data_IF_505713737994
#
_entry.id   IF_505713737994
#
_cell.length_a   1.000
_cell.length_b   1.000
_cell.length_c   1.000
_cell.angle_alpha   90.00
_cell.angle_beta   90.00
_cell.angle_gamma   90.00
#
_symmetry.space_group_name_H-M   'P 1'
#
loop_
_entity.id
_entity.type
_entity.pdbx_description
1 polymer ?
#
# COMPACT_ATOMS: atom_id res chain seq x y z
N UNK A 1 7.83 10.54 -29.95
CA UNK A 1 6.59 9.51 -30.64
C UNK A 1 5.48 10.25 -29.69
N UNK A 2 3.88 10.40 -30.95
CA UNK A 2 3.18 11.25 -29.74
C UNK A 2 2.62 9.79 -29.25
N UNK A 3 2.45 9.73 -27.78
CA UNK A 3 1.56 8.43 -27.32
C UNK A 3 -0.26 8.87 -27.66
N UNK A 4 -0.53 7.20 -28.29
CA UNK A 4 -1.99 7.79 -28.68
C UNK A 4 -2.89 8.08 -27.09
N UNK A 5 -3.80 9.52 -27.43
CA UNK A 5 -5.09 9.42 -26.52
C UNK A 5 -5.79 8.40 -25.00
N UNK A 6 -5.80 7.89 -24.26
CA UNK A 6 -6.63 6.89 -23.90
C UNK A 6 -8.37 7.64 -23.69
N UNK A 7 -9.42 7.42 -24.26
CA UNK A 7 -10.42 7.83 -23.73
C UNK A 7 -10.64 8.01 -22.20
N UNK A 8 -11.41 8.55 -21.20
CA UNK A 8 -11.53 9.05 -19.68
C UNK A 8 -12.50 7.60 -19.62
N UNK A 9 -13.53 7.29 -20.17
CA UNK A 9 -14.65 6.45 -20.08
C UNK A 9 -14.11 4.81 -19.76
N UNK A 10 -12.47 4.58 -20.57
CA UNK A 10 -11.76 3.40 -21.24
C UNK A 10 -10.93 3.35 -19.62
N UNK A 11 -10.97 4.28 -19.11
CA UNK A 11 -9.96 4.67 -17.89
C UNK A 11 -10.63 3.89 -16.25
N UNK A 12 -9.78 3.27 -15.78
CA UNK A 12 -10.48 2.84 -14.45
C UNK A 12 -10.33 3.80 -13.43
N UNK A 13 -10.96 3.45 -12.24
CA UNK A 13 -11.15 4.88 -11.19
C UNK A 13 -9.70 5.57 -10.66
N UNK A 14 -8.47 4.28 -10.82
CA UNK A 14 -7.12 4.98 -10.52
C UNK A 14 -6.39 5.28 -11.29
N UNK A 15 -6.49 5.08 -12.89
CA UNK A 15 -6.26 5.80 -13.93
C UNK A 15 -6.77 7.21 -14.16
N UNK A 16 -8.33 7.32 -13.49
CA UNK A 16 -8.48 8.59 -13.95
C UNK A 16 -7.90 9.72 -12.58
N UNK A 17 -7.85 9.42 -11.96
CA UNK A 17 -6.86 9.90 -10.55
C UNK A 17 -5.84 9.91 -10.34
N UNK A 18 -5.14 8.86 -11.01
CA UNK A 18 -3.31 9.29 -11.60
C UNK A 18 -3.88 10.37 -12.92
N UNK A 19 -4.25 10.39 -13.49
CA UNK A 19 -4.56 11.26 -14.91
C UNK A 19 -5.26 12.76 -14.70
N UNK A 20 -5.99 12.86 -13.60
CA UNK A 20 -6.45 14.62 -12.92
C UNK A 20 -5.55 14.66 -12.44
N UNK A 21 -4.33 14.03 -11.19
CA UNK A 21 -3.28 14.22 -10.53
C UNK A 21 -1.86 15.14 -10.94
N UNK A 22 -2.20 14.11 -12.31
CA UNK A 22 -0.98 14.63 -13.34
C UNK A 22 -1.44 15.89 -13.77
N UNK A 23 -2.61 16.15 -14.82
CA UNK A 23 -3.31 16.92 -15.51
C UNK A 23 -3.05 18.31 -14.46
N UNK A 24 -3.58 18.22 -12.96
CA UNK A 24 -3.65 19.51 -12.22
C UNK A 24 -2.00 20.36 -11.87
N UNK A 25 -0.55 18.89 -12.07
CA UNK A 25 0.23 19.49 -11.71
C UNK A 25 0.73 20.49 -12.75
N UNK A 26 0.08 20.54 -14.12
CA UNK A 26 0.52 21.43 -14.92
C UNK A 26 -0.36 22.17 -15.56
N UNK A 27 -1.35 22.41 -14.87
CA UNK A 27 -2.37 22.97 -15.32
C UNK A 27 -2.06 24.56 -16.05
N UNK A 28 -1.05 25.11 -15.56
CA UNK A 28 -0.77 26.31 -16.18
C UNK A 28 -0.36 26.02 -18.09
N UNK A 29 -0.20 25.27 -18.60
CA UNK A 29 -0.18 24.69 -19.72
C UNK A 29 -0.77 23.48 -20.32
N UNK A 30 -1.91 23.44 -20.44
CA UNK A 30 -3.16 22.59 -20.66
C UNK A 30 -2.84 21.20 -22.02
N UNK A 31 -2.01 21.87 -23.00
CA UNK A 31 -1.48 21.30 -23.78
C UNK A 31 -0.04 19.93 -23.47
N UNK A 32 0.44 20.54 -22.91
CA UNK A 32 1.50 19.87 -21.99
C UNK A 32 1.01 19.32 -21.05
N UNK A 33 -0.17 19.30 -20.11
CA UNK A 33 -0.86 18.35 -19.16
C UNK A 33 -1.49 17.54 -19.51
N UNK A 34 -2.62 17.56 -20.26
CA UNK A 34 -2.65 16.52 -21.43
C UNK A 34 -1.71 15.23 -21.85
N UNK A 35 -0.79 15.57 -22.50
CA UNK A 35 0.52 14.99 -22.96
C UNK A 35 1.05 14.00 -21.46
N UNK A 36 0.89 14.86 -20.73
CA UNK A 36 2.02 14.33 -19.81
C UNK A 36 0.76 13.06 -18.82
N UNK A 37 -0.50 13.53 -18.40
CA UNK A 37 -1.46 12.39 -17.68
C UNK A 37 -1.31 11.73 -18.89
N UNK A 38 -1.59 11.65 -20.28
CA UNK A 38 -2.06 10.96 -21.15
C UNK A 38 -0.45 9.97 -20.78
N UNK A 39 0.59 10.00 -21.04
CA UNK A 39 1.73 9.58 -21.13
C UNK A 39 1.92 8.73 -19.50
N UNK A 40 1.40 9.25 -18.53
CA UNK A 40 1.36 8.80 -16.84
C UNK A 40 0.81 7.39 -16.89
N UNK A 41 -0.50 7.90 -17.05
CA UNK A 41 -1.19 6.30 -17.55
C UNK A 41 -0.99 5.01 -18.56
N UNK A 42 -0.39 5.56 -19.60
CA UNK A 42 0.62 4.57 -20.22
C UNK A 42 1.54 4.05 -19.35
N UNK A 43 2.62 4.73 -18.83
CA UNK A 43 3.34 4.66 -17.85
C UNK A 43 2.80 2.92 -16.70
N UNK A 44 1.85 3.60 -16.74
CA UNK A 44 0.90 2.89 -15.41
C UNK A 44 0.39 2.01 -16.02
N UNK A 45 -0.13 1.66 -17.50
CA UNK A 45 -0.82 0.39 -17.90
C UNK A 45 1.21 -0.84 -17.81
N UNK A 46 1.95 0.00 -18.85
CA UNK A 46 3.24 -0.96 -19.02
C UNK A 46 3.52 -1.72 -17.36
N UNK A 47 3.78 -0.55 -16.44
CA UNK A 47 3.87 -1.06 -14.61
C UNK A 47 2.76 -2.57 -14.40
N UNK A 48 2.07 -2.89 -15.51
CA UNK A 48 1.00 -4.02 -15.33
C UNK A 48 0.99 -3.83 -13.93
N UNK A 49 0.11 -3.35 -13.22
CA UNK A 49 0.30 -3.20 -11.52
C UNK A 49 -0.89 -3.92 -10.75
N UNK A 50 -1.92 -4.43 -11.89
CA UNK A 50 -3.32 -4.80 -12.08
C UNK A 50 -2.75 -6.49 -12.24
N UNK A 51 -1.80 -6.57 -12.90
CA UNK A 51 -1.57 -8.06 -12.92
C UNK A 51 -1.31 -8.60 -11.96
N UNK A 52 -2.42 -9.64 -11.22
CA UNK A 52 -2.57 -10.32 -10.28
C UNK A 52 -1.26 -11.31 -10.05
N UNK A 53 -0.43 -11.65 -10.94
CA UNK A 53 0.67 -12.58 -11.10
C UNK A 53 2.14 -11.71 -10.29
N UNK A 54 1.79 -11.00 -9.86
CA UNK A 54 2.60 -10.52 -8.97
C UNK A 54 2.50 -9.35 -7.61
N UNK A 55 0.66 -9.78 -7.22
CA UNK A 55 0.52 -9.57 -5.69
C UNK A 55 0.98 -10.54 -4.96
N UNK A 56 2.42 -10.61 -4.60
CA UNK A 56 2.50 -11.23 -3.11
C UNK A 56 1.75 -11.24 -2.17
N UNK A 57 1.98 -12.23 -1.66
CA UNK A 57 0.92 -12.40 -0.25
C UNK A 57 1.08 -10.79 0.91
N UNK A 58 2.05 -10.20 0.72
CA UNK A 58 2.28 -8.79 1.40
C UNK A 58 1.48 -7.53 0.48
N UNK A 59 0.89 -7.63 -0.77
CA UNK A 59 0.50 -6.93 -1.26
C UNK A 59 -1.28 -7.26 -1.43
N UNK A 60 -1.36 -8.10 -1.41
CA UNK A 60 -3.12 -8.43 -1.14
C UNK A 60 -3.10 -8.15 0.43
N UNK A 61 -2.50 -8.43 1.19
CA UNK A 61 -2.34 -7.53 2.83
C UNK A 61 -2.47 -6.62 2.87
N UNK A 62 -2.24 -5.79 2.38
CA UNK A 62 -1.59 -4.35 2.04
C UNK A 62 -3.23 -4.02 1.60
N UNK A 63 -3.90 -4.21 0.19
CA UNK A 63 -4.45 -3.95 -0.12
C UNK A 63 -6.22 -3.97 0.39
N UNK A 64 -6.15 -5.28 1.32
CA UNK A 64 -7.09 -5.73 2.42
C UNK A 64 -6.95 -4.75 3.49
N UNK A 65 -5.99 -3.88 3.42
CA UNK A 65 -6.46 -2.79 5.02
C UNK A 65 -5.73 -4.11 6.80
N UNK A 66 -4.48 -4.49 6.24
CA UNK A 66 -4.21 -5.11 7.31
C UNK A 66 -3.92 -4.30 8.34
N UNK A 67 -5.00 -4.18 9.47
CA UNK A 67 -4.66 -4.13 11.14
C UNK A 67 -5.23 -5.62 11.43
N UNK A 68 -4.13 -6.69 11.92
CA UNK A 68 -4.86 -7.30 13.35
C UNK A 68 -5.65 -6.98 14.71
N UNK A 69 -6.91 -7.39 14.53
CA UNK A 69 -7.83 -7.07 15.61
C UNK A 69 -6.38 -7.10 16.73
N UNK A 70 -6.75 -6.68 17.78
CA UNK A 70 -6.31 -7.43 19.26
C UNK A 70 -5.97 -8.45 19.58
N UNK A 71 -6.87 -9.09 19.13
CA UNK A 71 -6.85 -10.69 19.95
C UNK A 71 -5.75 -11.70 18.18
N UNK A 72 -6.07 -11.27 17.39
CA UNK A 72 -5.57 -11.78 16.46
C UNK A 72 -4.15 -11.27 16.69
N UNK A 73 -3.53 -10.25 16.87
CA UNK A 73 -2.14 -9.61 17.22
C UNK A 73 -1.68 -10.57 18.53
N UNK A 74 -2.42 -10.65 19.32
CA UNK A 74 -2.07 -11.24 20.67
C UNK A 74 -1.64 -12.62 20.77
N UNK A 75 -2.46 -13.32 19.99
CA UNK A 75 -2.71 -14.87 19.45
C UNK A 75 -1.02 -14.92 18.68
N UNK A 76 -0.44 -14.04 17.86
CA UNK A 76 0.66 -14.24 17.06
C UNK A 76 2.00 -13.70 17.65
N UNK A 77 1.58 -12.38 18.47
CA UNK A 77 2.97 -11.96 19.18
C UNK A 77 4.16 -12.50 20.10
N UNK A 78 3.52 -13.78 20.40
CA UNK A 78 4.52 -14.49 21.60
C UNK A 78 5.12 -15.02 20.47
N UNK A 79 4.71 -15.41 19.01
CA UNK A 79 6.06 -16.62 18.09
C UNK A 79 6.69 -15.27 17.53
N UNK A 80 6.60 -14.44 17.50
CA UNK A 80 6.97 -12.91 16.74
C UNK A 80 8.25 -12.68 17.62
N UNK A 81 8.18 -12.15 18.70
CA UNK A 81 8.48 -12.11 19.86
C UNK A 81 9.93 -13.61 20.12
N UNK A 82 9.24 -14.60 19.96
CA UNK A 82 10.70 -15.93 20.12
C UNK A 82 11.26 -15.90 18.80
N UNK A 83 11.38 -15.39 17.72
CA UNK A 83 11.74 -15.46 16.63
C UNK A 83 12.78 -14.53 16.58
N UNK A 84 12.00 -13.21 16.81
CA UNK A 84 13.36 -11.79 17.09
C UNK A 84 14.58 -12.07 18.17
N UNK A 85 13.88 -12.75 19.40
CA UNK A 85 15.48 -12.90 20.02
C UNK A 85 15.72 -14.39 20.13
N UNK A 86 15.28 -14.96 18.96
CA UNK A 86 16.03 -16.24 18.72
C UNK A 86 15.49 -17.57 19.32
N UNK A 87 14.79 -17.74 20.45
CA UNK A 87 14.15 -18.75 20.99
C UNK A 87 13.89 -17.90 22.53
N UNK A 88 14.73 -17.19 22.82
CA UNK A 88 14.80 -16.85 24.23
C UNK A 88 13.82 -15.65 24.39
N UNK A 89 12.96 -15.71 25.39
CA UNK A 89 12.02 -15.30 26.12
C UNK A 89 11.60 -15.81 27.15
N UNK A 90 11.54 -14.57 28.27
CA UNK A 90 10.81 -14.83 29.31
C UNK A 90 9.08 -14.96 29.38
N UNK A 91 8.84 -15.28 30.68
CA UNK A 91 7.17 -15.18 31.05
C UNK A 91 6.68 -13.60 31.21
N UNK A 92 7.60 -13.53 31.82
CA UNK A 92 7.56 -11.60 31.77
C UNK A 92 7.64 -10.74 30.94
N UNK A 93 7.74 -11.53 29.71
CA UNK A 93 7.83 -10.52 28.28
C UNK A 93 6.45 -10.91 27.82
N UNK A 94 5.45 -12.06 28.30
CA UNK A 94 4.27 -12.33 27.23
C UNK A 94 3.60 -11.84 28.84
N UNK A 95 3.07 -10.62 28.45
CA UNK A 95 2.24 -10.09 29.82
C UNK A 95 1.11 -8.97 28.44
N UNK A 96 0.07 -9.22 29.34
CA UNK A 96 -1.24 -8.45 29.31
C UNK A 96 -0.68 -6.83 28.76
N UNK A 97 -0.07 -6.19 29.32
CA UNK A 97 0.43 -4.95 29.16
C UNK A 97 1.41 -4.87 28.07
N UNK A 98 2.28 -6.05 27.87
CA UNK A 98 3.37 -6.15 26.75
C UNK A 98 2.56 -6.21 25.31
N UNK A 99 1.34 -6.68 25.52
CA UNK A 99 0.90 -7.14 24.43
C UNK A 99 0.32 -5.93 23.38
N UNK A 100 -0.59 -5.01 24.30
CA UNK A 100 -1.23 -3.72 24.40
C UNK A 100 0.18 -2.92 23.77
N UNK A 101 0.95 -2.52 24.48
CA UNK A 101 2.19 -1.72 23.86
C UNK A 101 2.64 -2.35 22.55
N UNK A 102 3.03 -3.26 22.26
CA UNK A 102 2.92 -4.09 21.43
C UNK A 102 2.38 -4.02 20.10
N UNK A 103 1.17 -3.92 20.34
CA UNK A 103 -0.13 -3.47 19.68
C UNK A 103 -0.57 -2.11 19.24
N UNK A 104 -0.22 -1.18 19.92
CA UNK A 104 -0.42 0.36 19.62
C UNK A 104 0.94 0.71 18.99
N UNK A 105 2.18 0.09 19.30
CA UNK A 105 2.91 -0.26 18.54
C UNK A 105 3.13 -0.40 16.90
N UNK A 106 2.50 -1.29 16.65
CA UNK A 106 2.01 -1.82 15.23
C UNK A 106 1.16 -1.05 14.83
N UNK A 107 -0.44 -0.35 15.26
CA UNK A 107 -1.25 0.28 15.03
C UNK A 107 -0.06 1.28 14.48
N UNK A 108 0.46 2.44 15.10
CA UNK A 108 1.12 3.37 14.50
C UNK A 108 1.75 2.99 13.53
N UNK A 109 3.27 2.01 13.20
CA UNK A 109 4.05 1.71 12.32
C UNK A 109 2.97 1.03 10.97
N UNK A 110 1.30 0.90 11.11
CA UNK A 110 0.34 0.67 10.04
C UNK A 110 0.36 1.40 9.26
N UNK A 111 0.16 2.65 9.95
CA UNK A 111 -0.27 4.08 8.91
C UNK A 111 1.01 4.80 8.41
N UNK A 112 2.37 3.93 8.96
CA UNK A 112 3.30 4.75 8.22
C UNK A 112 3.82 4.90 6.84
N UNK A 113 3.12 3.76 5.91
CA UNK A 113 3.95 3.17 4.59
C UNK A 113 2.93 3.52 3.82
N UNK A 114 1.85 4.87 4.70
CA UNK A 114 0.61 5.76 3.29
C UNK A 114 1.39 6.93 3.43
#
# INVERSE_FOLDING_TARGET
MLTPAIPWHQMTGREQFVWASSYASLAGDPVNAIRWADWVVHQLRELDIDNERYSGPEYEAARHGSGLTFEEFRAWYPVALKIAKKGIVTPNEITEAAFQTAFQTYQRCSTDFY
#
